data_IF_141610195721
#
_entry.id   IF_141610195721
#
_cell.length_a   1.000
_cell.length_b   1.000
_cell.length_c   1.000
_cell.angle_alpha   90.00
_cell.angle_beta   90.00
_cell.angle_gamma   90.00
#
_symmetry.space_group_name_H-M   'P 1'
#
loop_
_entity.id
_entity.type
_entity.pdbx_description
1 polymer ?
#
# COMPACT_ATOMS: atom_id res chain seq x y z
N UNK A 1 -10.81 -34.19 2.12
CA UNK A 1 -11.94 -33.71 1.43
C UNK A 1 -12.76 -32.97 2.48
N UNK A 2 -13.58 -32.35 2.21
CA UNK A 2 -14.55 -31.66 3.37
C UNK A 2 -16.32 -31.82 2.44
N UNK A 3 -16.93 -32.37 3.10
CA UNK A 3 -18.39 -32.27 2.84
C UNK A 3 -19.30 -31.54 3.46
N UNK A 4 -19.84 -30.76 2.77
CA UNK A 4 -19.88 -30.36 1.68
C UNK A 4 -18.52 -29.58 1.20
N UNK A 5 -18.53 -29.48 0.14
CA UNK A 5 -16.76 -28.66 -0.40
C UNK A 5 -16.99 -27.39 -0.03
N UNK A 6 -15.70 -27.06 0.57
CA UNK A 6 -15.98 -25.44 0.53
C UNK A 6 -15.72 -24.77 -0.51
N UNK A 7 -16.20 -23.56 -0.05
CA UNK A 7 -16.30 -22.58 -1.21
C UNK A 7 -15.28 -21.75 -1.58
N UNK A 8 -14.29 -21.79 -2.94
CA UNK A 8 -13.19 -21.23 -3.20
C UNK A 8 -13.07 -19.81 -2.78
N UNK A 9 -12.39 -19.28 -1.63
CA UNK A 9 -11.84 -17.81 -1.30
C UNK A 9 -11.34 -17.24 -2.15
N UNK A 10 -11.93 -16.20 -2.40
CA UNK A 10 -11.83 -15.49 -3.42
C UNK A 10 -10.66 -14.00 -2.21
N UNK A 11 -9.66 -13.47 -2.76
CA UNK A 11 -8.46 -12.35 -2.12
C UNK A 11 -8.36 -11.58 -3.23
N UNK A 12 -9.22 -10.29 -2.61
CA UNK A 12 -9.02 -8.49 -3.24
C UNK A 12 -7.67 -8.46 -2.38
N UNK A 13 -6.78 -7.65 -3.31
CA UNK A 13 -5.54 -6.57 -3.42
C UNK A 13 -5.33 -6.06 -4.68
N UNK A 14 -4.60 -5.50 -4.32
CA UNK A 14 -3.99 -4.61 -5.46
C UNK A 14 -2.43 -4.83 -5.84
N UNK A 15 -2.05 -6.11 -6.39
CA UNK A 15 -0.80 -6.35 -6.88
C UNK A 15 0.20 -5.83 -7.80
N UNK A 16 -0.19 -5.07 -8.90
CA UNK A 16 0.43 -4.33 -9.67
C UNK A 16 0.67 -2.92 -9.05
N UNK A 17 -0.22 -2.20 -8.19
CA UNK A 17 -0.32 -1.08 -7.62
C UNK A 17 -0.82 0.34 -8.08
N UNK A 18 -2.21 -0.46 -9.31
CA UNK A 18 -2.49 0.25 -10.16
C UNK A 18 -3.90 1.07 -9.99
N UNK A 19 -4.10 0.94 -8.58
CA UNK A 19 -5.30 1.69 -8.12
C UNK A 19 -6.49 0.90 -8.38
N UNK A 20 -6.67 -0.30 -8.70
CA UNK A 20 -8.05 -1.26 -8.56
C UNK A 20 -7.72 -2.39 -8.29
N UNK A 21 -8.92 -3.02 -7.78
CA UNK A 21 -8.89 -4.49 -7.45
C UNK A 21 -8.49 -5.26 -8.15
N UNK A 22 -7.70 -5.99 -7.85
CA UNK A 22 -6.92 -7.41 -8.62
C UNK A 22 -7.78 -8.87 -7.50
N UNK A 23 -7.77 -9.77 -7.97
CA UNK A 23 -8.67 -11.47 -7.63
C UNK A 23 -7.24 -11.84 -7.81
N UNK A 24 -7.08 -12.76 -6.23
CA UNK A 24 -6.03 -14.04 -6.73
C UNK A 24 -7.23 -15.19 -6.09
N UNK A 25 -7.16 -16.26 -6.88
CA UNK A 25 -8.05 -17.73 -6.20
C UNK A 25 -7.17 -18.63 -6.19
N UNK A 26 -7.68 -19.99 -5.91
CA UNK A 26 -7.86 -21.53 -6.31
C UNK A 26 -8.62 -21.13 -7.19
N UNK A 27 -8.26 -21.76 -8.52
CA UNK A 27 -8.91 -22.49 -9.71
C UNK A 27 -8.85 -23.90 -9.56
N UNK A 28 -10.07 -24.74 -9.57
CA UNK A 28 -10.43 -26.37 -9.58
C UNK A 28 -10.39 -26.39 -10.78
N UNK A 29 -9.62 -27.81 -11.60
CA UNK A 29 -9.65 -27.98 -12.77
C UNK A 29 -11.35 -29.11 -12.98
N UNK A 30 -11.94 -29.36 -13.74
CA UNK A 30 -13.13 -30.08 -13.91
C UNK A 30 -12.85 -31.51 -12.84
N UNK A 31 -11.43 -32.16 -13.07
CA UNK A 31 -11.46 -33.71 -12.57
C UNK A 31 -11.17 -33.22 -11.23
N UNK A 32 -11.05 -31.95 -10.84
CA UNK A 32 -11.04 -31.36 -9.60
C UNK A 32 -9.21 -32.76 -8.42
N UNK A 33 -8.71 -33.04 -9.73
CA UNK A 33 -7.34 -33.40 -9.26
C UNK A 33 -6.40 -32.22 -8.77
N UNK A 34 -6.20 -31.21 -9.80
CA UNK A 34 -5.47 -30.14 -10.01
C UNK A 34 -6.11 -28.67 -9.41
N UNK A 35 -5.07 -28.34 -8.42
CA UNK A 35 -5.70 -26.90 -7.45
C UNK A 35 -4.80 -25.79 -7.60
N UNK A 36 -4.62 -24.60 -8.90
CA UNK A 36 -3.83 -24.05 -9.36
C UNK A 36 -4.19 -22.20 -9.13
N UNK A 37 -2.98 -21.70 -8.46
CA UNK A 37 -3.20 -20.39 -8.00
C UNK A 37 -3.74 -19.33 -9.01
N UNK A 38 -4.34 -18.50 -9.09
CA UNK A 38 -4.64 -18.24 -10.21
C UNK A 38 -4.86 -16.39 -10.23
N UNK A 39 -3.70 -15.50 -10.41
CA UNK A 39 -4.14 -14.04 -10.29
C UNK A 39 -4.62 -13.50 -11.66
N UNK A 40 -5.54 -12.35 -11.23
CA UNK A 40 -6.50 -12.04 -12.04
C UNK A 40 -6.68 -10.57 -12.00
N UNK A 41 -5.91 -9.81 -13.15
CA UNK A 41 -5.88 -8.33 -12.82
C UNK A 41 -6.98 -7.67 -13.66
N UNK A 42 -7.18 -6.62 -12.96
CA UNK A 42 -8.18 -5.92 -13.49
C UNK A 42 -7.46 -4.97 -14.56
N UNK A 43 -8.32 -4.77 -15.56
CA UNK A 43 -7.86 -4.75 -17.04
C UNK A 43 -9.09 -3.09 -17.42
N UNK A 44 -8.40 -2.34 -18.01
CA UNK A 44 -9.50 -1.56 -18.94
C UNK A 44 -9.84 -1.84 -20.37
N UNK A 45 -10.93 -1.57 -20.37
CA UNK A 45 -11.75 -2.56 -21.38
C UNK A 45 -11.63 -2.66 -23.17
N UNK A 46 -10.76 -1.89 -23.13
CA UNK A 46 -9.94 -1.98 -24.29
C UNK A 46 -8.94 -3.66 -24.62
N UNK A 47 -8.57 -3.68 -23.50
CA UNK A 47 -7.70 -5.28 -23.48
C UNK A 47 -7.84 -6.14 -22.65
N UNK A 48 -9.54 -6.19 -22.59
CA UNK A 48 -10.03 -7.04 -21.50
C UNK A 48 -10.78 -7.93 -23.09
N UNK A 49 -10.62 -9.31 -22.69
CA UNK A 49 -12.24 -9.98 -23.21
C UNK A 49 -13.38 -9.88 -23.64
N UNK A 50 -13.79 -9.84 -24.76
CA UNK A 50 -15.50 -9.39 -25.19
C UNK A 50 -16.15 -10.39 -24.55
N UNK A 51 -16.35 -9.98 -22.83
CA UNK A 51 -17.31 -10.59 -22.14
C UNK A 51 -18.58 -10.59 -22.04
N UNK A 52 -19.21 -10.42 -22.03
CA UNK A 52 -20.81 -10.32 -21.94
C UNK A 52 -21.71 -10.38 -20.85
N UNK A 53 -21.21 -9.37 -20.18
CA UNK A 53 -22.20 -9.07 -18.88
C UNK A 53 -23.08 -9.26 -18.40
N UNK A 54 -23.72 -10.67 -18.13
CA UNK A 54 -25.01 -10.47 -17.85
C UNK A 54 -25.68 -9.91 -16.89
N UNK A 55 -26.17 -8.51 -17.15
CA UNK A 55 -26.74 -7.55 -15.98
C UNK A 55 -27.68 -8.65 -15.41
N UNK A 56 -27.45 -8.51 -13.75
CA UNK A 56 -28.94 -8.90 -13.25
C UNK A 56 -29.81 -8.43 -12.83
N UNK A 57 -31.00 -8.23 -13.73
CA UNK A 57 -32.16 -7.59 -14.06
C UNK A 57 -33.27 -7.89 -13.09
N UNK A 58 -33.85 -6.85 -12.21
CA UNK A 58 -34.90 -7.19 -11.36
C UNK A 58 -35.89 -7.30 -11.77
N UNK A 59 -36.63 -7.58 -13.00
CA UNK A 59 -37.65 -8.00 -13.74
C UNK A 59 -38.43 -9.22 -14.01
N UNK A 60 -38.09 -9.81 -12.37
CA UNK A 60 -38.79 -11.31 -12.30
C UNK A 60 -39.76 -10.80 -11.90
N UNK A 61 -41.32 -11.31 -12.40
CA UNK A 61 -42.98 -10.97 -12.21
C UNK A 61 -42.85 -11.50 -11.12
N UNK A 62 -42.96 -10.05 -10.09
CA UNK A 62 -43.55 -10.68 -8.73
C UNK A 62 -43.27 -9.22 -8.07
N UNK A 63 -41.92 -8.54 -8.03
CA UNK A 63 -41.72 -7.81 -7.08
C UNK A 63 -42.29 -6.15 -7.45
N UNK A 64 -42.35 -6.05 -5.42
CA UNK A 64 -43.12 -5.06 -5.76
C UNK A 64 -42.66 -3.44 -5.36
N UNK A 65 -43.01 -2.23 -6.56
CA UNK A 65 -42.56 -1.26 -7.20
C UNK A 65 -42.06 -0.39 -6.62
N UNK A 66 -41.78 -0.06 -5.06
CA UNK A 66 -41.73 0.45 -4.09
C UNK A 66 -40.42 1.16 -3.11
N UNK A 67 -39.56 0.33 -4.07
CA UNK A 67 -37.86 0.38 -3.47
C UNK A 67 -37.34 0.71 -5.01
N UNK A 68 -37.56 0.61 -5.95
CA UNK A 68 -36.64 1.61 -6.89
C UNK A 68 -36.14 3.48 -7.42
N UNK A 69 -35.29 3.77 -6.07
CA UNK A 69 -34.53 4.77 -6.16
C UNK A 69 -33.35 4.75 -5.97
N UNK A 70 -32.55 4.48 -6.47
CA UNK A 70 -30.85 5.14 -6.37
C UNK A 70 -29.99 4.60 -7.59
N UNK A 71 -30.41 3.50 -7.85
CA UNK A 71 -29.27 3.02 -9.15
C UNK A 71 -30.12 2.98 -10.51
N UNK A 72 -30.63 3.61 -11.22
CA UNK A 72 -31.39 3.96 -12.74
C UNK A 72 -30.33 2.99 -13.76
N UNK A 73 -30.77 2.45 -14.24
CA UNK A 73 -30.69 1.29 -15.21
C UNK A 73 -31.55 0.56 -15.63
N UNK A 74 -32.53 0.53 -16.99
CA UNK A 74 -33.75 0.03 -17.24
C UNK A 74 -33.53 -0.30 -18.88
N UNK A 75 -33.34 -2.17 -19.28
CA UNK A 75 -33.29 -2.27 -20.13
C UNK A 75 -32.35 -3.40 -20.52
N UNK A 76 -32.23 -4.32 -21.29
CA UNK A 76 -31.85 -5.48 -22.10
C UNK A 76 -30.55 -4.67 -22.66
N UNK A 77 -29.28 -4.19 -21.84
CA UNK A 77 -28.22 -4.28 -23.04
C UNK A 77 -27.64 -5.21 -23.57
N UNK A 78 -27.50 -5.54 -24.71
CA UNK A 78 -26.84 -5.59 -25.72
C UNK A 78 -25.67 -4.40 -25.71
N UNK A 79 -24.39 -4.83 -24.93
CA UNK A 79 -23.54 -3.93 -24.81
C UNK A 79 -22.79 -3.88 -26.24
N UNK A 80 -23.40 -2.94 -27.60
CA UNK A 80 -23.02 -2.50 -28.41
C UNK A 80 -21.24 -1.53 -27.61
N UNK A 81 -20.31 -2.27 -28.58
CA UNK A 81 -18.99 -1.36 -28.23
C UNK A 81 -19.32 0.24 -28.56
N UNK A 82 -19.90 0.64 -28.05
CA UNK A 82 -19.44 2.19 -27.75
C UNK A 82 -19.54 2.99 -26.63
N UNK A 83 -17.53 3.23 -27.04
CA UNK A 83 -17.31 4.64 -26.85
C UNK A 83 -17.28 5.42 -24.92
N UNK A 84 -17.64 4.46 -24.22
CA UNK A 84 -17.64 4.77 -22.49
C UNK A 84 -15.77 4.76 -21.79
N UNK A 85 -15.25 5.43 -21.52
CA UNK A 85 -13.75 5.02 -21.46
C UNK A 85 -13.39 4.25 -19.83
N UNK A 86 -14.53 3.85 -19.09
CA UNK A 86 -14.71 3.10 -17.53
C UNK A 86 -14.94 2.03 -17.10
N UNK A 87 -14.70 0.75 -18.66
CA UNK A 87 -14.77 -0.62 -18.07
C UNK A 87 -13.58 -1.14 -17.40
N UNK A 88 -13.79 -1.89 -16.64
CA UNK A 88 -12.87 -2.76 -16.36
C UNK A 88 -13.40 -4.32 -16.50
N UNK A 89 -12.28 -5.03 -16.79
CA UNK A 89 -12.29 -6.66 -16.94
C UNK A 89 -11.55 -7.22 -15.85
N UNK A 90 -11.56 -8.59 -15.28
CA UNK A 90 -10.40 -9.18 -14.93
C UNK A 90 -9.84 -10.55 -16.17
N UNK A 91 -8.44 -10.02 -16.44
CA UNK A 91 -7.56 -10.81 -17.28
C UNK A 91 -6.76 -11.41 -16.28
N UNK A 92 -6.88 -12.87 -16.48
CA UNK A 92 -5.92 -14.03 -16.31
C UNK A 92 -4.21 -13.36 -16.29
N UNK A 93 -3.62 -13.53 -15.07
CA UNK A 93 -2.16 -12.81 -15.32
C UNK A 93 -1.17 -14.65 -15.99
N UNK A 94 -0.82 -14.30 -17.06
CA UNK A 94 -0.01 -15.41 -17.76
C UNK A 94 1.09 -15.37 -17.73
N UNK A 95 1.47 -13.73 -18.11
CA UNK A 95 3.13 -13.27 -18.09
C UNK A 95 3.66 -13.24 -16.73
N UNK A 96 4.54 -13.77 -16.18
CA UNK A 96 4.96 -13.53 -15.13
C UNK A 96 4.20 -14.26 -13.85
N UNK A 97 3.40 -14.81 -13.84
CA UNK A 97 2.56 -15.65 -13.24
C UNK A 97 2.81 -17.46 -13.66
N UNK A 98 3.87 -17.90 -14.32
CA UNK A 98 4.20 -18.91 -14.69
C UNK A 98 4.68 -19.73 -13.18
N UNK A 99 5.04 -19.43 -12.25
CA UNK A 99 5.03 -19.46 -11.34
C UNK A 99 3.91 -20.14 -10.46
N UNK A 100 3.27 -19.77 -10.83
CA UNK A 100 1.56 -19.97 -10.00
C UNK A 100 1.28 -21.29 -10.88
N UNK A 101 1.16 -20.89 -11.94
CA UNK A 101 0.71 -22.26 -13.16
C UNK A 101 1.19 -23.54 -12.91
N UNK A 102 2.97 -23.44 -12.16
CA UNK A 102 3.42 -24.49 -11.68
C UNK A 102 2.80 -25.56 -10.60
N UNK A 103 2.75 -24.54 -9.67
CA UNK A 103 1.52 -25.62 -8.66
C UNK A 103 0.23 -25.55 -8.61
N UNK A 104 0.42 -26.88 -8.92
CA UNK A 104 -1.03 -28.05 -8.63
C UNK A 104 -1.42 -28.30 -7.40
N UNK A 105 -0.99 -28.37 -6.27
CA UNK A 105 -1.87 -29.36 -5.18
C UNK A 105 -1.93 -27.98 -4.38
N UNK A 106 -2.50 -26.66 -5.06
CA UNK A 106 -2.83 -25.11 -3.64
C UNK A 106 -3.84 -25.67 -3.12
N UNK A 107 -3.97 -25.36 -1.71
CA UNK A 107 -5.48 -25.58 -0.69
C UNK A 107 -6.03 -23.86 -0.64
N UNK A 108 -4.86 -22.66 -0.58
CA UNK A 108 -5.56 -21.67 -0.19
C UNK A 108 -4.01 -20.87 -0.54
N UNK A 109 -4.60 -19.51 -0.97
CA UNK A 109 -3.70 -18.19 -1.00
C UNK A 109 -4.35 -16.93 -0.71
N UNK A 110 -3.28 -15.99 0.16
CA UNK A 110 -3.09 -14.67 0.55
C UNK A 110 -2.15 -14.18 0.25
N UNK A 111 -2.52 -12.75 -0.04
CA UNK A 111 -2.15 -11.35 -0.17
C UNK A 111 -0.95 -11.33 1.03
N UNK A 112 0.33 -10.81 1.03
CA UNK A 112 0.86 -10.50 2.08
C UNK A 112 1.89 -9.85 1.67
N UNK A 113 2.65 -8.76 2.07
CA UNK A 113 3.73 -8.05 2.08
C UNK A 113 4.73 -8.72 3.60
N UNK A 114 5.59 -9.53 2.86
CA UNK A 114 6.33 -10.63 3.45
C UNK A 114 7.72 -9.32 4.20
N UNK A 115 8.25 -8.69 3.40
CA UNK A 115 9.77 -7.79 3.56
C UNK A 115 9.26 -6.77 3.47
N UNK A 116 8.16 -6.40 3.97
CA UNK A 116 7.49 -4.68 4.13
C UNK A 116 8.30 -4.30 3.05
N UNK A 117 8.12 -4.78 1.64
CA UNK A 117 8.82 -3.98 0.73
C UNK A 117 7.74 -2.87 -0.10
N UNK A 118 6.27 -2.88 -0.03
CA UNK A 118 5.47 -2.38 -0.26
C UNK A 118 4.74 -2.51 -2.02
N UNK A 119 5.02 -4.03 -2.07
CA UNK A 119 4.37 -4.78 -2.91
C UNK A 119 3.87 -5.83 -1.98
N UNK A 120 2.63 -6.51 -2.65
CA UNK A 120 2.07 -7.53 -2.20
C UNK A 120 2.30 -8.81 -2.82
N UNK A 121 3.23 -9.87 -1.85
CA UNK A 121 3.24 -10.99 -2.38
C UNK A 121 2.23 -11.96 -2.02
N UNK A 122 2.35 -13.23 -2.49
CA UNK A 122 2.05 -14.33 -2.11
C UNK A 122 1.96 -15.17 -1.65
N UNK A 123 1.16 -15.66 -0.45
CA UNK A 123 1.39 -17.05 0.55
C UNK A 123 0.59 -18.12 -0.49
N UNK A 124 1.11 -19.17 -0.59
CA UNK A 124 0.62 -20.48 -1.25
C UNK A 124 -0.10 -21.03 0.05
N UNK A 125 -0.88 -21.89 0.58
CA UNK A 125 -0.60 -23.35 1.58
C UNK A 125 -1.00 -24.52 0.75
N UNK A 126 -0.61 -24.93 0.44
CA UNK A 126 -0.16 -26.58 -0.18
C UNK A 126 -0.59 -27.38 0.86
N UNK A 127 -0.89 -28.43 -0.07
CA UNK A 127 -1.45 -30.19 0.25
C UNK A 127 -0.36 -30.84 0.88
N UNK A 128 1.26 -30.69 -0.20
CA UNK A 128 2.32 -31.30 -0.13
C UNK A 128 2.86 -32.51 -0.75
N UNK A 129 1.88 -32.59 -1.55
CA UNK A 129 1.91 -33.82 -2.65
C UNK A 129 2.47 -33.78 -3.85
N UNK A 130 3.01 -32.29 -4.22
CA UNK A 130 4.01 -32.05 -5.17
C UNK A 130 5.60 -32.21 -4.67
N UNK A 131 5.52 -30.97 -3.42
CA UNK A 131 7.33 -30.91 -3.01
C UNK A 131 7.43 -31.43 -1.95
N UNK A 132 6.06 -31.78 -0.99
CA UNK A 132 6.19 -32.30 0.44
C UNK A 132 6.14 -31.10 1.17
N UNK A 133 6.69 -29.52 1.00
CA UNK A 133 6.01 -28.31 1.36
C UNK A 133 5.04 -27.94 1.93
N UNK A 134 4.49 -27.50 2.80
CA UNK A 134 2.81 -27.22 2.99
C UNK A 134 2.98 -25.70 2.64
N UNK A 135 3.89 -24.80 2.72
CA UNK A 135 3.77 -23.66 2.41
C UNK A 135 4.69 -23.17 1.12
N UNK A 136 4.43 -21.88 0.35
CA UNK A 136 5.42 -21.53 -0.61
C UNK A 136 4.85 -20.00 -0.73
N UNK A 137 5.96 -19.54 -1.02
CA UNK A 137 6.42 -18.07 -0.59
C UNK A 137 6.45 -17.64 -2.17
N UNK A 138 5.78 -16.96 -2.78
CA UNK A 138 5.72 -16.22 -4.13
C UNK A 138 6.27 -14.73 -4.05
N UNK A 139 7.46 -14.21 -4.28
CA UNK A 139 7.25 -12.33 -4.05
C UNK A 139 7.13 -11.71 -5.57
N UNK A 140 6.41 -11.14 -5.48
CA UNK A 140 5.71 -10.36 -6.56
C UNK A 140 6.35 -9.34 -6.81
N UNK A 141 7.37 -9.44 -8.24
CA UNK A 141 8.15 -8.43 -9.12
C UNK A 141 7.80 -8.07 -10.31
N UNK A 142 5.81 -7.91 -10.04
CA UNK A 142 5.44 -6.89 -10.99
C UNK A 142 5.77 -5.43 -10.46
N UNK A 143 6.73 -4.81 -11.67
CA UNK A 143 7.20 -3.72 -11.49
C UNK A 143 6.20 -2.63 -11.90
N UNK A 144 5.48 -1.65 -11.48
CA UNK A 144 5.20 -0.75 -11.93
C UNK A 144 5.58 0.76 -11.07
N UNK A 145 5.69 1.60 -12.09
CA UNK A 145 6.20 2.79 -11.72
C UNK A 145 5.06 3.84 -10.81
N UNK A 146 4.16 2.99 -9.68
CA UNK A 146 3.13 3.34 -9.04
C UNK A 146 3.04 3.18 -7.05
N UNK A 147 2.58 4.11 -6.86
CA UNK A 147 2.90 4.60 -5.05
C UNK A 147 1.98 3.53 -4.44
N UNK A 148 2.00 3.35 -3.18
CA UNK A 148 1.38 2.59 -2.35
C UNK A 148 1.05 3.26 -0.96
N UNK A 149 -0.16 3.22 -0.63
CA UNK A 149 -0.07 3.14 1.60
C UNK A 149 -0.71 2.41 2.02
N UNK A 150 -0.03 2.09 3.13
CA UNK A 150 -0.57 0.92 3.62
C UNK A 150 -0.53 1.76 5.39
N UNK A 151 -2.63 1.53 5.12
CA UNK A 151 -2.89 2.44 6.37
C UNK A 151 -3.57 1.07 7.16
N UNK A 152 -3.84 1.69 8.65
CA UNK A 152 -4.13 1.01 9.81
C UNK A 152 -5.14 1.87 10.39
N UNK A 153 -6.04 1.23 10.84
CA UNK A 153 -6.73 1.79 11.90
C UNK A 153 -6.58 1.18 13.17
N UNK A 154 -6.67 1.62 14.56
CA UNK A 154 -6.43 0.66 15.77
C UNK A 154 -7.90 0.68 16.59
N UNK A 155 -7.65 0.15 17.46
CA UNK A 155 -9.02 -0.15 18.56
C UNK A 155 -9.05 1.45 19.23
N UNK A 156 -8.24 1.96 19.45
CA UNK A 156 -8.59 3.37 20.25
C UNK A 156 -8.43 3.08 21.79
N UNK A 157 -7.96 2.13 22.09
CA UNK A 157 -7.82 1.57 23.81
C UNK A 157 -6.76 2.75 24.75
N UNK A 158 -5.83 3.19 24.01
CA UNK A 158 -4.95 4.31 24.74
C UNK A 158 -5.08 5.83 24.04
N UNK A 159 -5.78 6.27 24.27
CA UNK A 159 -6.09 7.67 23.23
C UNK A 159 -4.65 8.59 23.13
N UNK A 160 -4.46 8.88 24.47
CA UNK A 160 -2.82 9.82 24.60
C UNK A 160 -1.72 8.77 23.88
N UNK A 161 -2.00 7.60 23.22
CA UNK A 161 -0.32 6.78 23.22
C UNK A 161 -0.12 6.08 24.04
N UNK A 162 -0.65 6.74 25.36
CA UNK A 162 -0.14 6.00 26.51
C UNK A 162 -0.72 5.00 27.62
N UNK A 163 -0.68 3.87 27.64
CA UNK A 163 -1.67 2.64 28.65
C UNK A 163 -1.01 3.12 29.97
N UNK A 164 -1.84 3.03 30.84
CA UNK A 164 -1.49 3.26 32.33
C UNK A 164 -2.27 1.87 32.87
N UNK A 165 -1.48 1.38 33.83
CA UNK A 165 -1.41 -0.25 34.05
C UNK A 165 -1.56 0.12 36.07
N UNK A 166 -1.68 -0.97 36.73
CA UNK A 166 -1.00 -0.90 37.95
C UNK A 166 0.68 -0.97 38.48
N UNK A 167 1.20 -1.35 37.31
CA UNK A 167 2.62 -1.61 37.15
C UNK A 167 3.37 -0.24 36.19
N UNK A 168 2.89 0.87 35.72
CA UNK A 168 2.92 1.82 35.26
C UNK A 168 2.71 1.94 34.14
N UNK A 169 3.49 3.18 33.36
CA UNK A 169 2.86 3.83 32.16
C UNK A 169 3.60 3.01 31.17
N UNK A 170 3.21 2.62 29.92
CA UNK A 170 3.67 1.43 28.45
C UNK A 170 3.25 2.31 27.42
N UNK A 171 3.79 2.45 26.22
CA UNK A 171 2.96 2.89 25.14
C UNK A 171 2.76 1.74 24.17
N UNK A 172 1.54 1.14 24.10
CA UNK A 172 0.82 -0.03 22.94
C UNK A 172 1.45 0.83 21.87
N UNK A 173 1.33 -0.63 21.31
CA UNK A 173 0.70 -0.07 19.16
C UNK A 173 -0.70 -0.49 18.70
N UNK A 174 -1.61 -1.15 20.39
CA UNK A 174 -3.01 -1.02 19.79
C UNK A 174 -3.26 -2.40 18.61
N UNK A 175 -4.67 -2.24 19.21
CA UNK A 175 -4.79 -3.72 18.24
C UNK A 175 -5.42 -3.84 17.20
N UNK A 176 -5.90 -4.29 16.12
CA UNK A 176 -6.64 -4.00 14.75
C UNK A 176 -7.78 -3.86 14.68
N UNK A 177 -8.77 -2.86 14.32
CA UNK A 177 -9.83 -2.39 14.08
C UNK A 177 -10.66 -2.93 13.14
N UNK A 178 -11.15 -4.22 12.90
CA UNK A 178 -12.16 -4.36 11.80
C UNK A 178 -13.12 -3.80 11.24
N UNK A 179 -13.12 -4.00 10.15
CA UNK A 179 -14.23 -2.86 9.11
C UNK A 179 -13.96 -1.69 9.42
N UNK A 180 -12.66 -1.40 9.24
CA UNK A 180 -12.39 0.51 9.52
C UNK A 180 -12.11 0.86 7.81
N UNK A 181 -12.47 1.70 7.40
CA UNK A 181 -12.57 1.90 6.17
C UNK A 181 -11.91 3.41 5.77
N UNK A 182 -11.29 3.66 3.94
CA UNK A 182 -10.43 4.39 4.30
C UNK A 182 -11.21 4.90 2.50
N UNK A 183 -11.44 5.84 2.49
CA UNK A 183 -11.70 7.16 1.01
C UNK A 183 -10.92 7.76 0.99
N UNK A 184 -10.04 7.79 -0.53
CA UNK A 184 -9.07 8.72 -0.51
C UNK A 184 -9.51 9.29 -1.79
N UNK A 185 -8.71 10.25 -2.15
CA UNK A 185 -8.96 10.86 -3.35
C UNK A 185 -7.26 11.26 -4.12
N UNK A 186 -6.96 11.15 -4.98
CA UNK A 186 -5.35 11.34 -5.93
C UNK A 186 -5.36 12.23 -7.17
N UNK A 187 -4.85 12.80 -7.52
CA UNK A 187 -4.75 13.58 -8.90
C UNK A 187 -3.51 12.26 -9.99
N UNK A 188 -3.72 11.80 -10.58
CA UNK A 188 -3.05 11.65 -11.85
C UNK A 188 -1.98 12.58 -12.32
N UNK A 189 -0.82 11.69 -12.83
CA UNK A 189 0.10 12.56 -13.62
C UNK A 189 -0.39 13.66 -14.52
N UNK A 190 -1.53 13.10 -15.35
CA UNK A 190 -2.71 14.25 -16.19
C UNK A 190 -3.47 15.38 -15.71
N UNK A 191 -3.49 15.55 -14.36
CA UNK A 191 -4.23 16.85 -13.70
C UNK A 191 -6.16 15.88 -13.27
N UNK A 192 -6.33 14.37 -13.71
CA UNK A 192 -7.30 14.07 -13.01
C UNK A 192 -7.84 13.68 -11.85
N UNK A 193 -8.67 13.68 -11.72
CA UNK A 193 -9.32 13.46 -9.81
C UNK A 193 -9.76 11.91 -10.04
N UNK A 194 -8.98 11.34 -9.36
CA UNK A 194 -9.63 9.63 -8.93
C UNK A 194 -9.88 9.18 -7.75
N UNK A 195 -11.19 8.99 -7.35
CA UNK A 195 -11.36 8.69 -5.85
C UNK A 195 -11.38 6.89 -5.97
N UNK A 196 -11.29 6.11 -4.68
CA UNK A 196 -11.02 5.35 -4.28
C UNK A 196 -11.21 4.86 -3.29
N UNK A 197 -11.35 3.43 -2.77
CA UNK A 197 -11.94 2.83 -1.51
C UNK A 197 -10.96 1.84 -1.19
N UNK A 198 -10.74 1.49 -0.21
CA UNK A 198 -10.01 0.49 0.45
C UNK A 198 -10.88 0.22 2.26
N UNK A 199 -10.42 -1.01 2.35
CA UNK A 199 -10.90 -1.83 3.69
C UNK A 199 -9.91 -2.02 4.35
N UNK A 200 -10.09 -2.37 5.84
CA UNK A 200 -9.04 -3.18 6.84
C UNK A 200 -10.33 -4.47 7.40
N UNK A 201 -9.38 -5.05 6.87
CA UNK A 201 -10.40 -6.35 7.15
C UNK A 201 -12.05 -6.69 6.92
N UNK A 202 -12.42 -6.60 5.90
CA UNK A 202 -13.58 -6.74 5.19
C UNK A 202 -13.98 -8.29 5.87
N UNK A 203 -13.85 -8.87 5.66
CA UNK A 203 -14.55 -10.11 6.13
C UNK A 203 -13.29 -10.93 7.52
N UNK A 204 -14.03 -11.48 7.75
CA UNK A 204 -13.54 -12.62 8.98
C UNK A 204 -14.35 -14.25 8.29
N UNK A 205 -13.30 -15.48 8.56
CA UNK A 205 -14.45 -16.51 8.30
C UNK A 205 -13.31 -17.12 7.60
N UNK A 206 -14.04 -18.47 7.37
CA UNK A 206 -12.65 -20.04 7.08
C UNK A 206 -11.99 -19.36 5.81
N UNK A 207 -10.52 -19.56 5.86
CA UNK A 207 -9.38 -19.21 5.21
C UNK A 207 -9.56 -17.72 4.30
N UNK A 208 -10.38 -17.06 5.41
CA UNK A 208 -9.74 -15.50 4.97
C UNK A 208 -8.42 -15.27 5.71
N UNK A 209 -7.18 -15.44 5.44
CA UNK A 209 -6.56 -14.93 5.68
C UNK A 209 -5.73 -13.10 5.10
N UNK A 210 -6.55 -12.13 5.57
CA UNK A 210 -6.13 -10.89 5.58
C UNK A 210 -4.89 -10.32 6.26
N UNK A 211 -4.66 -9.55 5.89
CA UNK A 211 -3.20 -8.72 6.14
C UNK A 211 -4.14 -7.35 7.55
N UNK A 212 -3.59 -7.11 8.56
CA UNK A 212 -3.96 -6.70 9.93
C UNK A 212 -4.07 -4.48 9.31
N UNK A 213 -4.18 -4.49 8.01
CA UNK A 213 -4.02 -3.54 7.57
C UNK A 213 -4.98 -3.20 6.33
N UNK A 214 -5.05 -1.68 5.73
CA UNK A 214 -5.76 -1.60 4.31
C UNK A 214 -3.94 -1.59 3.28
N UNK A 215 -4.02 -2.57 2.78
CA UNK A 215 -2.73 -1.83 1.70
C UNK A 215 -3.26 -1.53 0.63
N UNK A 216 -3.19 -0.09 0.05
CA UNK A 216 -3.86 0.34 -1.05
C UNK A 216 -2.78 0.92 -1.95
N UNK A 217 -3.31 0.04 -3.00
CA UNK A 217 -2.58 0.99 -4.25
C UNK A 217 -2.96 2.13 -4.99
N UNK A 218 -1.93 3.30 -5.17
CA UNK A 218 -2.85 4.83 -5.84
C UNK A 218 -2.55 4.60 -7.04
N UNK A 219 -1.88 4.16 -8.06
CA UNK A 219 -1.63 4.16 -9.39
C UNK A 219 -0.54 5.14 -9.39
N UNK A 220 -0.09 5.81 -10.44
CA UNK A 220 0.74 6.86 -10.77
C UNK A 220 -0.18 8.12 -10.42
N UNK A 221 0.75 8.65 -9.54
CA UNK A 221 -0.33 9.71 -8.63
C UNK A 221 0.51 10.73 -8.74
N UNK A 222 0.76 12.32 -8.64
CA UNK A 222 1.59 13.08 -7.58
C UNK A 222 1.72 13.08 -6.09
N UNK A 223 3.03 13.29 -6.26
CA UNK A 223 3.57 13.26 -4.85
C UNK A 223 2.78 13.15 -3.41
N UNK A 224 1.62 13.70 -3.49
CA UNK A 224 0.86 13.11 -2.54
C UNK A 224 -0.70 13.31 -2.43
N UNK A 225 -1.32 12.44 -1.73
CA UNK A 225 -2.32 12.07 -1.67
C UNK A 225 -3.50 13.25 -1.03
N UNK A 226 -4.25 13.93 -1.60
CA UNK A 226 -5.26 15.04 -1.66
C UNK A 226 -6.21 14.87 -0.71
N UNK A 227 -7.18 14.16 -0.33
CA UNK A 227 -7.73 13.49 0.71
C UNK A 227 -7.81 12.13 0.77
N UNK A 228 -7.77 11.88 2.38
CA UNK A 228 -8.08 10.66 2.78
C UNK A 228 -8.38 10.68 3.91
N UNK A 229 -9.99 10.12 3.71
CA UNK A 229 -11.42 9.95 4.92
C UNK A 229 -11.07 8.42 5.31
N UNK A 230 -10.89 8.28 7.04
CA UNK A 230 -10.60 7.34 7.77
C UNK A 230 -11.91 6.93 8.70
N UNK A 231 -12.51 6.45 8.40
CA UNK A 231 -14.03 5.91 9.29
C UNK A 231 -13.57 4.22 9.93
N UNK A 232 -13.93 4.49 11.54
CA UNK A 232 -14.47 3.12 12.55
C UNK A 232 -15.24 2.95 12.39
N UNK A 233 -15.97 1.47 13.09
CA UNK A 233 -16.55 1.13 13.18
C UNK A 233 -17.81 2.03 14.47
N UNK A 234 -16.62 2.63 15.43
CA UNK A 234 -16.95 3.36 16.21
C UNK A 234 -18.36 4.50 15.82
N UNK A 235 -19.20 4.74 16.34
CA UNK A 235 -20.07 5.68 16.53
C UNK A 235 -19.55 7.41 16.07
N UNK A 236 -19.80 8.08 15.25
CA UNK A 236 -18.84 9.33 14.88
C UNK A 236 -17.93 9.25 15.07
N UNK A 237 -16.96 8.11 14.55
CA UNK A 237 -15.64 7.90 14.53
C UNK A 237 -15.03 8.50 12.60
N UNK A 238 -14.61 9.63 12.51
CA UNK A 238 -14.10 9.00 11.15
C UNK A 238 -12.99 10.80 11.33
N UNK A 239 -12.37 10.70 10.41
CA UNK A 239 -11.12 11.54 10.04
C UNK A 239 -10.79 11.44 8.80
N UNK A 240 -10.50 13.05 8.33
CA UNK A 240 -9.94 13.07 6.88
C UNK A 240 -8.63 14.17 7.46
N UNK A 241 -7.52 13.51 6.82
CA UNK A 241 -6.16 13.81 6.46
C UNK A 241 -5.97 14.26 4.92
N UNK A 242 -5.49 15.63 4.84
CA UNK A 242 -5.18 16.32 3.58
C UNK A 242 -3.56 16.14 3.27
N UNK A 243 -3.08 15.96 2.16
CA UNK A 243 -1.30 16.10 1.86
C UNK A 243 -1.14 14.85 2.20
N UNK A 244 -1.47 13.50 2.62
CA UNK A 244 -0.88 12.31 2.55
C UNK A 244 0.77 11.85 1.90
N UNK A 245 1.21 11.29 2.55
CA UNK A 245 2.69 11.51 1.56
C UNK A 245 2.29 9.76 1.18
N UNK A 246 2.82 9.27 0.02
CA UNK A 246 2.57 8.15 -0.60
C UNK A 246 3.56 7.07 0.38
N UNK A 247 3.68 6.05 -0.29
CA UNK A 247 5.13 5.46 0.44
C UNK A 247 5.10 5.27 1.76
N UNK A 248 3.84 5.29 2.60
CA UNK A 248 4.16 5.53 3.51
C UNK A 248 3.31 4.71 4.73
N UNK A 249 3.26 4.46 5.71
CA UNK A 249 3.01 3.85 6.91
C UNK A 249 1.83 4.56 7.07
N UNK A 250 0.79 4.67 7.47
CA UNK A 250 -0.39 5.82 8.49
C UNK A 250 -1.06 4.63 9.28
N UNK A 251 -0.93 5.04 10.50
CA UNK A 251 -1.28 4.41 11.82
C UNK A 251 -2.51 5.53 12.22
N UNK A 252 -3.66 5.51 12.30
CA UNK A 252 -4.67 5.81 12.70
C UNK A 252 -5.03 5.65 14.05
N UNK A 253 -5.58 6.13 15.27
CA UNK A 253 -5.82 5.92 16.11
C UNK A 253 -7.16 6.45 16.69
N UNK A 254 -8.54 5.92 16.58
CA UNK A 254 -9.74 6.58 17.32
C UNK A 254 -9.75 7.11 18.66
N UNK A 255 -9.94 7.99 18.99
CA UNK A 255 -10.67 8.96 20.29
C UNK A 255 -11.95 8.13 20.67
N UNK A 256 -12.28 7.90 22.12
CA UNK A 256 -13.60 7.63 22.82
C UNK A 256 -14.51 8.60 22.02
N UNK A 257 -14.05 9.95 22.55
CA UNK A 257 -14.82 11.19 22.26
C UNK A 257 -15.26 10.93 20.35
N UNK A 258 -14.78 9.95 19.45
CA UNK A 258 -14.78 10.30 18.60
C UNK A 258 -14.15 11.64 17.46
N UNK A 259 -13.44 13.09 18.01
CA UNK A 259 -13.09 13.54 18.37
C UNK A 259 -10.93 13.60 17.91
N UNK A 260 -10.71 13.84 16.96
CA UNK A 260 -9.03 14.55 17.18
C UNK A 260 -8.40 12.80 17.55
N UNK A 261 -8.37 12.38 16.25
CA UNK A 261 -7.85 11.30 16.14
C UNK A 261 -6.18 11.42 15.89
N UNK A 262 -5.86 10.63 17.07
CA UNK A 262 -4.15 10.31 16.85
C UNK A 262 -3.63 9.95 15.29
N UNK A 263 -2.79 10.28 14.89
CA UNK A 263 -2.42 10.39 13.58
C UNK A 263 -0.87 9.84 13.75
N UNK A 264 -0.50 8.74 12.81
CA UNK A 264 1.24 8.82 13.09
C UNK A 264 1.70 8.29 11.65
N UNK A 265 2.51 9.35 10.73
CA UNK A 265 2.88 8.92 9.56
C UNK A 265 4.02 8.10 9.88
N UNK A 266 4.42 6.77 9.20
CA UNK A 266 5.53 6.33 9.75
C UNK A 266 6.55 6.67 7.60
N UNK A 267 7.09 7.15 7.38
CA UNK A 267 8.29 6.67 6.32
C UNK A 267 8.48 5.80 6.07
N UNK A 268 9.14 4.79 4.65
CA UNK A 268 10.19 4.22 4.97
C UNK A 268 11.41 4.68 4.35
N UNK A 269 12.15 4.32 5.21
CA UNK A 269 13.78 5.00 4.68
C UNK A 269 13.75 4.09 3.17
N UNK A 270 14.26 4.81 2.37
CA UNK A 270 14.88 4.20 0.69
C UNK A 270 15.78 3.83 1.31
N UNK A 271 16.29 2.49 0.40
CA UNK A 271 17.35 1.83 0.58
C UNK A 271 18.91 2.78 0.05
N UNK A 272 18.22 3.95 -0.93
CA UNK A 272 19.51 4.83 -1.51
C UNK A 272 19.82 6.24 -0.18
N UNK A 273 18.56 5.60 0.94
CA UNK A 273 19.14 6.86 2.23
C UNK A 273 20.69 6.49 2.61
N UNK A 274 21.03 5.58 2.63
CA UNK A 274 22.79 4.95 3.56
C UNK A 274 23.95 5.91 2.39
N UNK A 275 23.18 5.55 1.05
CA UNK A 275 24.11 6.41 0.20
C UNK A 275 24.48 8.05 -0.69
N UNK A 276 23.14 8.27 0.40
CA UNK A 276 22.91 9.86 -0.25
C UNK A 276 23.89 10.59 1.33
N UNK A 277 23.48 9.30 2.60
CA UNK A 277 24.06 10.02 3.68
C UNK A 277 25.73 10.11 3.76
N UNK A 278 26.28 8.79 2.78
CA UNK A 278 27.99 8.83 2.54
C UNK A 278 27.91 9.84 1.72
N UNK A 279 27.58 10.01 0.69
CA UNK A 279 28.06 11.33 -0.12
C UNK A 279 27.73 12.70 0.42
N UNK A 280 26.58 12.72 1.36
CA UNK A 280 26.59 14.06 2.00
C UNK A 280 27.81 14.41 2.91
N UNK A 281 28.19 13.18 4.20
CA UNK A 281 29.08 13.39 4.75
C UNK A 281 30.54 13.81 4.07
N UNK A 282 30.76 12.50 3.13
CA UNK A 282 31.96 12.85 2.39
C UNK A 282 31.99 14.73 1.73
N UNK A 283 31.11 15.00 1.34
CA UNK A 283 31.19 16.19 1.02
C UNK A 283 30.87 17.30 1.67
N UNK A 284 30.67 17.34 2.86
CA UNK A 284 30.89 18.01 4.55
C UNK A 284 32.43 17.69 4.80
N UNK A 285 33.27 16.84 4.83
CA UNK A 285 34.13 16.30 4.83
C UNK A 285 35.35 17.37 4.20
N UNK A 286 35.60 16.75 2.99
CA UNK A 286 36.31 17.71 1.97
C UNK A 286 36.18 19.43 1.84
N UNK A 287 34.78 19.95 2.25
CA UNK A 287 34.73 21.25 2.18
C UNK A 287 35.49 21.59 3.68
N UNK A 288 35.38 20.95 4.85
CA UNK A 288 36.05 21.02 6.29
C UNK A 288 37.38 21.05 5.76
N UNK A 289 38.08 19.74 4.65
CA UNK A 289 39.40 20.07 5.07
C UNK A 289 39.66 21.59 4.14
N UNK A 290 39.10 21.85 3.23
CA UNK A 290 39.70 22.87 2.17
C UNK A 290 39.81 24.41 2.84
N UNK A 291 38.89 24.16 3.91
CA UNK A 291 38.09 25.33 4.91
C UNK A 291 39.27 25.40 5.90
N UNK A 292 39.86 24.14 6.49
CA UNK A 292 40.82 24.20 7.36
C UNK A 292 42.09 24.59 6.48
N UNK A 293 42.83 24.00 5.13
CA UNK A 293 44.12 24.37 4.36
C UNK A 293 44.03 25.89 4.42
N UNK A 294 43.19 26.37 4.00
CA UNK A 294 43.01 27.86 3.34
C UNK A 294 43.01 28.50 4.72
N UNK A 295 42.59 28.12 6.04
CA UNK A 295 42.62 28.80 7.69
C UNK A 295 44.11 29.09 7.67
N UNK A 296 44.73 27.65 7.88
CA UNK A 296 46.40 27.58 7.92
C UNK A 296 46.98 28.43 7.36
N UNK A 297 46.99 28.68 5.93
CA UNK A 297 47.63 29.30 4.70
C UNK A 297 47.45 30.63 5.12
N UNK A 298 46.42 31.33 5.59
CA UNK A 298 46.39 32.65 5.75
C UNK A 298 47.01 32.67 7.09
N UNK A 299 46.64 32.09 8.03
CA UNK A 299 47.24 31.82 9.24
C UNK A 299 49.11 32.25 9.23
N UNK A 300 49.22 31.81 8.04
CA UNK A 300 50.69 31.64 7.87
C UNK A 300 51.53 32.73 7.32
N UNK A 301 50.59 32.98 6.28
CA UNK A 301 50.90 34.76 5.43
C UNK A 301 50.69 35.73 6.79
N UNK A 302 49.92 35.47 7.85
CA UNK A 302 49.73 37.03 9.03
C UNK A 302 51.12 36.28 9.98
N UNK A 303 51.62 35.33 10.01
CA UNK A 303 52.70 34.76 11.13
C UNK A 303 53.57 35.95 10.25
N UNK A 304 53.91 35.49 8.80
CA UNK A 304 54.90 36.68 7.83
C UNK A 304 55.05 37.62 8.51
N UNK A 305 53.89 38.52 8.07
CA UNK A 305 53.60 39.88 7.75
C UNK A 305 53.90 40.58 9.13
N UNK A 306 53.38 39.79 10.25
CA UNK A 306 54.21 40.15 11.75
C UNK A 306 55.97 39.97 12.11
N UNK A 307 56.56 39.12 11.92
CA UNK A 307 57.79 38.80 11.72
C UNK A 307 58.46 40.13 10.97
N UNK A 308 57.67 40.47 9.65
CA UNK A 308 58.55 41.63 9.07
C UNK A 308 58.50 43.26 9.74
N UNK A 309 56.96 43.34 10.52
CA UNK A 309 56.85 44.37 11.27
C UNK A 309 57.54 44.10 12.45
N UNK A 310 57.81 43.36 12.85
CA UNK A 310 58.84 43.31 14.09
C UNK A 310 60.26 43.81 13.97
N UNK A 311 60.23 42.93 12.88
CA UNK A 311 61.80 43.39 12.32
C UNK A 311 62.22 44.85 11.81
N UNK A 312 60.76 45.57 11.17
CA UNK A 312 61.30 46.99 10.68
C UNK A 312 60.66 47.74 12.24
N UNK A 313 60.66 47.48 13.06
CA UNK A 313 60.17 48.28 14.36
C UNK A 313 61.92 47.89 15.04
N UNK A 314 62.10 46.92 14.99
CA UNK A 314 63.52 46.79 15.62
C UNK A 314 65.12 47.73 15.04
N UNK A 315 64.59 47.21 13.67
CA UNK A 315 66.04 48.82 13.04
C UNK A 315 65.46 50.07 13.07
N UNK A 316 64.21 50.63 13.17
CA UNK A 316 64.09 51.84 13.26
C UNK A 316 64.55 52.65 14.47
N UNK A 317 64.86 51.54 15.54
CA UNK A 317 65.07 52.29 17.24
C UNK A 317 66.51 51.70 17.66
N UNK A 318 67.12 52.01 16.77
CA UNK A 318 68.73 52.11 16.18
C UNK A 318 69.26 53.01 15.69
#
# INVERSE_FOLDING_TARGET
SHDPPLPIPLHIGDANLDGFPDILAVAVGEAAVDRVPVLLFSVPGKDGPSTSAKTLDSRAPGFNPHMQQLFGFAGNASIATSGTHHRRFFKSAKHGAEVLAEITDARGVAFVDLDEDGTLDILVQRNGAQTGSRIAFIQNNFFQDAFFLKAIVLNGACPSGICETSSGKYKPFGSTNPGASFKYTVLDTRGERSAAFGTQLPQTGYQALHTPYAFIGLGRTNNYIESLTAGSTSPQSSTTLEGVIPNSKLVLNPNPDGNDWRRELFLRPGQWLWWVLFTLVGATVILFIVVVVLHINEKREDERERKKALHHINFDAL
#
